data_IF_090183430053
#
_entry.id   IF_090183430053
#
_cell.length_a   1.000
_cell.length_b   1.000
_cell.length_c   1.000
_cell.angle_alpha   90.00
_cell.angle_beta   90.00
_cell.angle_gamma   90.00
#
_symmetry.space_group_name_H-M   'P 1'
#
loop_
_entity.id
_entity.type
_entity.pdbx_description
1 polymer ?
#
# COMPACT_ATOMS: atom_id res chain seq x y z
N UNK A 1 -7.81 10.20 -29.47
CA UNK A 1 -7.80 9.02 -28.51
C UNK A 1 -7.85 9.54 -27.22
N UNK A 2 -9.14 9.15 -25.80
CA UNK A 2 -8.51 9.67 -24.66
C UNK A 2 -7.14 8.83 -24.33
N UNK A 3 -6.44 9.59 -23.61
CA UNK A 3 -5.24 9.25 -23.11
C UNK A 3 -5.88 8.18 -21.86
N UNK A 4 -4.78 7.31 -21.89
CA UNK A 4 -4.89 6.17 -20.83
C UNK A 4 -4.06 6.04 -19.80
N UNK A 5 -4.54 5.87 -18.66
CA UNK A 5 -3.57 6.02 -17.26
C UNK A 5 -3.69 4.41 -17.21
N UNK A 6 -2.47 3.68 -15.91
CA UNK A 6 -2.68 2.56 -15.24
C UNK A 6 -2.37 3.50 -13.86
N UNK A 7 -3.06 3.33 -12.91
CA UNK A 7 -3.32 3.05 -11.36
C UNK A 7 -2.81 1.62 -10.88
N UNK A 8 -1.58 1.73 -10.39
CA UNK A 8 -1.03 0.51 -10.08
C UNK A 8 -1.67 0.37 -7.92
N UNK A 9 -2.65 -0.73 -7.76
CA UNK A 9 -2.82 -0.56 -6.37
C UNK A 9 -2.49 -1.82 -5.62
N UNK A 10 -0.96 -1.26 -4.56
CA UNK A 10 -0.91 -2.06 -3.30
C UNK A 10 -1.72 -2.60 -2.34
N UNK A 11 -2.17 -3.57 -1.49
CA UNK A 11 -3.27 -4.18 -0.86
C UNK A 11 -2.07 -4.00 0.77
N UNK A 12 -2.61 -3.52 1.02
CA UNK A 12 -2.32 -3.86 2.62
C UNK A 12 -1.84 -5.07 3.36
N UNK A 13 -1.27 -5.37 4.53
CA UNK A 13 -0.64 -6.56 4.61
C UNK A 13 -1.83 -7.66 5.22
N UNK A 14 -2.01 -8.63 4.92
CA UNK A 14 -3.30 -9.76 4.65
C UNK A 14 -4.22 -9.09 3.76
N UNK A 15 -4.52 -8.38 2.80
CA UNK A 15 -4.83 -8.05 1.64
C UNK A 15 -4.53 -8.89 0.43
N UNK A 16 -5.51 -8.75 -0.54
CA UNK A 16 -5.57 -9.23 -1.53
C UNK A 16 -5.94 -8.23 -2.56
N UNK A 17 -6.08 -8.45 -3.92
CA UNK A 17 -7.00 -7.62 -5.17
C UNK A 17 -7.66 -7.26 -5.62
N UNK A 18 -8.47 -8.16 -4.44
CA UNK A 18 -9.96 -7.52 -4.26
C UNK A 18 -10.47 -6.86 -3.16
N UNK A 19 -9.46 -6.39 -2.52
CA UNK A 19 -9.87 -4.99 -1.82
C UNK A 19 -9.77 -3.86 -2.05
N UNK A 20 -9.32 -3.64 -3.80
CA UNK A 20 -9.27 -2.87 -4.36
C UNK A 20 -10.84 -2.90 -5.21
N UNK A 21 -11.69 -3.80 -5.34
CA UNK A 21 -12.96 -3.62 -6.45
C UNK A 21 -13.58 -2.58 -6.48
N UNK A 22 -13.83 -1.71 -4.85
CA UNK A 22 -14.67 -0.37 -4.88
C UNK A 22 -14.17 0.95 -5.89
N UNK A 23 -12.17 0.47 -5.96
CA UNK A 23 -11.70 1.58 -6.32
C UNK A 23 -11.20 1.32 -7.93
N UNK A 24 -11.73 0.13 -8.76
CA UNK A 24 -12.05 -0.32 -9.83
C UNK A 24 -13.49 -0.08 -10.41
N UNK A 25 -14.63 -0.08 -9.43
CA UNK A 25 -15.38 0.59 -9.84
C UNK A 25 -16.37 1.69 -9.83
N UNK A 26 -15.42 2.75 -9.12
CA UNK A 26 -15.36 4.39 -8.69
C UNK A 26 -14.35 4.88 -10.12
N UNK A 27 -13.67 3.77 -10.87
CA UNK A 27 -13.17 4.77 -11.85
C UNK A 27 -13.32 5.34 -12.62
N UNK A 28 -13.32 6.30 -13.07
CA UNK A 28 -13.53 6.58 -14.71
C UNK A 28 -12.88 6.16 -16.13
N UNK A 29 -13.36 5.66 -17.18
CA UNK A 29 -13.10 4.49 -18.20
C UNK A 29 -11.81 4.99 -18.85
N UNK A 30 -11.22 6.10 -19.03
CA UNK A 30 -9.48 6.52 -18.91
C UNK A 30 -8.33 5.91 -18.42
N UNK A 31 -8.87 5.70 -16.86
CA UNK A 31 -8.19 5.18 -15.63
C UNK A 31 -8.11 3.47 -15.75
N UNK A 32 -7.25 2.90 -16.03
CA UNK A 32 -6.95 1.37 -15.76
C UNK A 32 -6.64 1.16 -14.08
N UNK A 33 -7.57 0.85 -13.26
CA UNK A 33 -6.66 0.62 -11.43
C UNK A 33 -6.33 -0.89 -11.76
N UNK A 34 -5.45 -1.34 -11.39
CA UNK A 34 -4.44 -2.36 -11.41
C UNK A 34 -4.26 -2.81 -10.02
N UNK A 35 -5.27 -3.45 -9.48
CA UNK A 35 -4.81 -4.16 -8.25
C UNK A 35 -3.68 -5.45 -8.36
N UNK A 36 -3.00 -5.23 -8.17
CA UNK A 36 -1.85 -6.21 -7.64
C UNK A 36 -1.87 -7.31 -6.46
N UNK A 37 -1.34 -8.21 -6.79
CA UNK A 37 -1.38 -9.50 -5.28
C UNK A 37 -0.47 -9.83 -5.40
N UNK A 38 0.19 -9.93 -4.22
CA UNK A 38 1.48 -10.59 -3.83
C UNK A 38 0.90 -12.15 -3.92
N UNK A 39 2.48 -13.25 -3.57
CA UNK A 39 2.28 -14.50 -3.73
C UNK A 39 1.66 -14.93 -2.04
N UNK A 40 0.75 -16.14 -1.88
CA UNK A 40 0.20 -16.93 -1.28
C UNK A 40 -0.72 -16.26 -0.84
N UNK A 41 -1.79 -15.61 -1.80
CA UNK A 41 -2.80 -15.29 -1.57
C UNK A 41 -4.00 -15.17 -2.88
N UNK A 42 -4.69 -14.97 -2.58
CA UNK A 42 -5.80 -14.90 -3.93
C UNK A 42 -5.74 -15.66 -5.00
N UNK A 43 -4.77 -15.64 -6.65
CA UNK A 43 -5.07 -16.05 -7.46
C UNK A 43 -3.68 -17.16 -7.67
N UNK A 44 -2.79 -16.28 -7.00
CA UNK A 44 -1.18 -16.86 -6.39
C UNK A 44 -1.07 -17.80 -4.89
N UNK A 45 -2.50 -17.84 -4.29
CA UNK A 45 -2.44 -18.81 -3.00
C UNK A 45 -1.43 -19.87 -3.15
N UNK A 46 -0.81 -20.39 -4.29
CA UNK A 46 -0.32 -21.78 -4.42
C UNK A 46 1.20 -21.17 -4.02
N UNK A 47 1.67 -20.14 -4.31
CA UNK A 47 2.92 -19.30 -4.11
C UNK A 47 3.46 -19.22 -2.24
N UNK A 48 4.33 -19.03 -2.44
CA UNK A 48 4.77 -19.08 -0.71
C UNK A 48 4.77 -17.66 -0.56
N UNK A 49 4.16 -17.19 1.03
CA UNK A 49 3.96 -15.57 1.03
C UNK A 49 6.00 -15.34 1.40
N UNK A 50 5.91 -14.01 0.55
CA UNK A 50 6.97 -13.42 1.07
C UNK A 50 7.22 -12.46 2.10
N UNK A 51 8.51 -12.75 2.36
CA UNK A 51 8.65 -12.45 3.88
C UNK A 51 10.50 -10.72 3.86
N UNK A 52 10.15 -10.71 2.81
CA UNK A 52 11.54 -9.48 2.16
C UNK A 52 10.53 -8.69 1.40
N UNK A 53 10.33 -7.79 1.81
CA UNK A 53 9.57 -6.04 0.97
C UNK A 53 10.55 -5.62 -0.09
N UNK A 54 11.59 -5.84 0.05
CA UNK A 54 12.72 -5.37 -1.34
C UNK A 54 12.29 -6.49 -2.19
N UNK A 55 12.47 -7.72 -2.35
CA UNK A 55 12.37 -8.53 -3.17
C UNK A 55 11.00 -8.63 -3.71
N UNK A 56 9.67 -8.33 -2.68
CA UNK A 56 8.55 -8.17 -2.74
C UNK A 56 8.26 -7.28 -4.03
N UNK A 57 8.84 -6.08 -4.00
CA UNK A 57 9.09 -4.81 -4.90
C UNK A 57 9.39 -5.44 -6.50
N UNK A 58 10.77 -6.15 -6.26
CA UNK A 58 11.52 -6.61 -7.72
C UNK A 58 10.55 -7.41 -8.24
N UNK A 59 10.16 -8.25 -7.20
CA UNK A 59 9.01 -9.01 -8.20
C UNK A 59 8.01 -8.48 -9.18
N UNK A 60 7.47 -7.33 -8.29
CA UNK A 60 6.32 -6.27 -8.64
C UNK A 60 6.73 -6.12 -10.17
N UNK A 61 8.12 -5.40 -10.14
CA UNK A 61 8.40 -4.51 -11.28
C UNK A 61 8.56 -5.36 -12.05
N UNK A 62 8.97 -6.55 -11.79
CA UNK A 62 9.07 -8.14 -12.83
C UNK A 62 7.89 -8.53 -14.12
N UNK A 63 7.02 -8.08 -13.37
CA UNK A 63 5.22 -8.17 -13.33
C UNK A 63 4.77 -6.76 -14.36
N UNK A 64 5.08 -6.01 -14.00
CA UNK A 64 4.68 -4.56 -14.70
C UNK A 64 5.31 -3.68 -15.49
N UNK A 65 6.67 -3.78 -15.22
CA UNK A 65 7.47 -3.31 -16.58
C UNK A 65 7.25 -3.27 -17.92
N UNK A 66 6.36 -4.02 -18.68
CA UNK A 66 6.06 -4.03 -20.10
C UNK A 66 5.16 -3.40 -20.06
N UNK A 67 4.12 -2.74 -19.09
CA UNK A 67 3.17 -1.21 -19.35
C UNK A 67 3.38 -0.45 -18.60
N UNK A 68 5.09 -0.13 -18.24
CA UNK A 68 5.26 1.12 -17.95
C UNK A 68 5.38 2.29 -18.43
N UNK A 69 5.14 2.19 -20.38
CA UNK A 69 4.96 3.27 -21.28
C UNK A 69 3.75 3.51 -20.86
N UNK A 70 3.07 3.09 -20.57
CA UNK A 70 1.40 3.97 -20.52
C UNK A 70 1.77 4.92 -18.78
N UNK A 71 1.17 6.51 -19.07
CA UNK A 71 1.39 7.01 -17.90
C UNK A 71 0.57 6.88 -16.35
N UNK A 72 1.37 6.43 -15.89
CA UNK A 72 0.71 6.11 -14.66
C UNK A 72 1.05 6.58 -13.18
N UNK A 73 0.25 6.18 -11.93
CA UNK A 73 0.48 6.58 -10.53
C UNK A 73 0.46 4.94 -10.01
N UNK A 74 1.03 4.95 -8.98
CA UNK A 74 1.25 4.02 -7.25
C UNK A 74 0.23 4.84 -6.17
N UNK A 75 -0.41 3.56 -5.93
CA UNK A 75 -0.91 4.05 -4.73
C UNK A 75 -1.02 2.81 -3.89
N UNK A 76 -0.64 2.88 -2.57
CA UNK A 76 -0.58 1.99 -1.48
C UNK A 76 -1.31 2.13 -0.57
N UNK A 77 -1.96 1.24 0.44
CA UNK A 77 -2.64 1.52 1.43
C UNK A 77 -1.20 0.97 2.63
N UNK A 78 -1.31 1.21 3.75
CA UNK A 78 -0.79 0.79 4.98
C UNK A 78 0.96 0.00 4.33
N UNK A 79 0.68 -1.21 4.73
CA UNK A 79 1.84 -2.20 3.64
C UNK A 79 2.65 -1.65 2.42
N UNK A 80 1.44 -1.85 1.72
CA UNK A 80 1.45 -0.98 0.14
C UNK A 80 2.03 0.05 0.20
N UNK A 81 2.00 0.94 1.29
CA UNK A 81 2.58 2.29 0.85
C UNK A 81 4.44 1.83 1.01
N UNK A 82 4.72 0.59 1.65
CA UNK A 82 6.27 0.48 1.72
C UNK A 82 6.90 -0.02 0.35
N UNK A 83 5.89 -1.29 -0.03
CA UNK A 83 6.12 -1.91 -1.19
C UNK A 83 6.10 -0.80 -2.17
N UNK A 84 4.79 0.44 -2.13
CA UNK A 84 4.78 1.03 -3.43
C UNK A 84 5.89 2.07 -3.62
N UNK A 85 6.51 2.79 -2.69
CA UNK A 85 7.59 3.57 -2.31
C UNK A 85 9.03 2.42 -3.27
N UNK A 86 9.17 1.25 -2.63
CA UNK A 86 10.07 0.39 -3.10
C UNK A 86 10.65 0.57 -4.48
N UNK A 87 8.91 -0.19 -5.13
CA UNK A 87 8.89 0.03 -6.47
C UNK A 87 9.16 0.96 -7.30
N UNK A 88 8.82 2.01 -6.65
CA UNK A 88 9.09 3.23 -7.54
C UNK A 88 11.04 3.42 -7.33
N UNK A 89 11.60 2.85 -6.15
CA UNK A 89 12.84 3.02 -5.90
C UNK A 89 13.59 2.13 -6.99
N UNK A 90 12.95 0.85 -7.27
CA UNK A 90 13.48 -0.03 -8.01
C UNK A 90 13.07 -0.04 -9.97
N UNK A 91 11.86 0.97 -10.39
CA UNK A 91 11.27 1.53 -11.52
C UNK A 91 12.73 2.69 -11.77
N UNK A 92 13.00 3.00 -10.99
CA UNK A 92 14.03 4.58 -11.15
C UNK A 92 15.44 4.04 -11.56
N UNK A 93 15.76 2.89 -10.35
CA UNK A 93 17.25 2.10 -10.84
C UNK A 93 17.31 1.10 -12.25
N UNK A 94 15.95 0.84 -12.52
CA UNK A 94 16.07 0.44 -13.38
C UNK A 94 16.26 1.30 -14.84
N UNK A 95 15.58 2.23 -15.20
CA UNK A 95 15.67 3.54 -15.64
C UNK A 95 14.25 3.47 -16.73
N UNK A 96 13.52 3.25 -16.11
CA UNK A 96 11.83 2.88 -16.71
C UNK A 96 11.30 4.46 -16.42
N UNK A 97 10.19 4.87 -17.29
CA UNK A 97 9.62 5.96 -16.54
C UNK A 97 8.82 6.02 -15.06
N UNK A 98 9.20 7.17 -14.86
CA UNK A 98 8.78 7.48 -13.22
C UNK A 98 6.92 7.58 -13.25
N UNK A 99 6.45 7.26 -12.09
CA UNK A 99 5.18 7.33 -12.15
C UNK A 99 5.16 8.98 -12.30
N UNK A 100 3.92 9.12 -12.52
CA UNK A 100 3.22 10.72 -12.36
C UNK A 100 3.46 11.55 -10.64
N UNK A 101 2.91 10.38 -10.17
CA UNK A 101 3.07 10.33 -8.57
C UNK A 101 2.67 9.31 -7.95
N UNK A 102 2.98 9.65 -6.39
CA UNK A 102 2.37 8.44 -5.31
C UNK A 102 1.22 8.48 -4.63
N UNK A 103 0.63 8.17 -4.29
CA UNK A 103 -0.47 8.26 -3.36
C UNK A 103 -0.85 7.33 -2.56
N UNK A 104 -0.20 7.76 -0.83
CA UNK A 104 0.14 6.74 -0.11
C UNK A 104 -0.81 7.21 1.16
N UNK A 105 -1.40 6.20 1.91
CA UNK A 105 -2.58 5.98 2.93
C UNK A 105 -2.44 4.76 4.03
N UNK A 106 -2.55 5.92 5.08
CA UNK A 106 -2.18 5.01 6.65
C UNK A 106 -0.87 4.46 7.06
N UNK A 107 -0.10 5.25 6.94
CA UNK A 107 1.55 5.21 7.14
C UNK A 107 2.13 6.48 7.35
N UNK A 108 3.00 6.10 7.99
CA UNK A 108 4.29 6.92 8.30
C UNK A 108 5.46 7.15 6.87
N UNK A 109 6.33 8.08 6.78
CA UNK A 109 7.31 7.53 5.70
C UNK A 109 8.36 6.94 6.22
N UNK A 110 9.12 5.88 5.23
CA UNK A 110 10.12 4.40 5.50
C UNK A 110 10.72 5.15 6.18
N UNK A 111 11.77 6.39 6.27
CA UNK A 111 13.09 6.74 7.03
C UNK A 111 12.51 7.11 8.72
N UNK A 112 11.48 6.87 9.12
CA UNK A 112 11.30 7.18 10.47
C UNK A 112 10.33 6.40 10.99
N UNK A 113 10.29 5.31 10.15
CA UNK A 113 9.62 4.14 10.87
C UNK A 113 9.72 3.56 11.97
N UNK A 114 9.04 3.53 12.95
CA UNK A 114 9.57 2.75 14.23
C UNK A 114 8.55 1.09 14.28
N UNK A 115 9.30 -0.14 14.56
CA UNK A 115 9.08 -0.52 14.80
C UNK A 115 8.72 -1.10 16.40
N UNK A 116 8.20 -0.42 16.90
CA UNK A 116 7.41 -0.31 18.60
C UNK A 116 6.78 -1.82 18.85
N UNK A 117 6.77 -2.25 18.50
CA UNK A 117 5.69 -3.64 17.87
C UNK A 117 6.03 -4.42 17.15
N UNK A 118 7.12 -5.75 17.71
CA UNK A 118 7.28 -7.40 16.36
C UNK A 118 5.92 -7.97 16.44
N UNK A 119 4.78 -7.51 15.44
CA UNK A 119 3.64 -8.54 14.97
C UNK A 119 3.96 -9.71 15.01
N UNK A 120 4.98 -9.69 13.86
CA UNK A 120 5.11 -11.69 13.61
C UNK A 120 5.11 -12.04 14.57
N UNK A 121 6.09 -11.98 15.59
CA UNK A 121 6.19 -13.13 16.49
C UNK A 121 4.95 -13.11 17.54
N UNK A 122 4.44 -12.52 17.61
CA UNK A 122 3.22 -12.51 18.91
C UNK A 122 2.26 -13.51 19.00
N UNK A 123 1.85 -14.02 19.75
CA UNK A 123 1.46 -15.48 20.02
C UNK A 123 -0.15 -15.12 19.45
N UNK A 124 -0.80 -16.00 18.59
CA UNK A 124 -2.23 -16.46 17.93
C UNK A 124 -3.19 -15.15 18.71
N UNK A 125 -3.09 -15.33 19.38
CA UNK A 125 -4.50 -14.31 20.15
C UNK A 125 -4.31 -13.13 20.75
N UNK A 126 -2.74 -12.89 20.81
CA UNK A 126 -2.53 -11.12 20.98
C UNK A 126 -2.82 -10.61 19.09
N UNK A 127 -2.19 -11.41 18.16
CA UNK A 127 -1.98 -11.29 16.90
C UNK A 127 -3.54 -10.86 16.08
N UNK A 128 -4.25 -11.43 17.03
CA UNK A 128 -5.80 -11.39 16.65
C UNK A 128 -6.52 -10.10 17.43
N UNK A 129 -6.04 -10.07 18.79
CA UNK A 129 -6.22 -8.95 19.19
C UNK A 129 -5.11 -7.49 18.52
N UNK A 130 -4.35 -7.70 17.91
CA UNK A 130 -3.89 -6.44 17.26
C UNK A 130 -4.62 -6.20 15.87
N UNK A 131 -5.01 -7.27 15.26
CA UNK A 131 -6.15 -7.17 13.81
C UNK A 131 -7.20 -6.30 14.53
N UNK A 132 -8.02 -6.59 15.72
CA UNK A 132 -9.16 -6.11 15.74
C UNK A 132 -9.01 -4.84 16.25
N UNK A 133 -8.34 -4.40 16.63
CA UNK A 133 -7.54 -2.81 17.29
C UNK A 133 -7.38 -1.98 15.70
N UNK A 134 -7.12 -2.86 14.68
CA UNK A 134 -6.67 -2.27 13.17
C UNK A 134 -7.55 -1.42 12.30
N UNK A 135 -8.84 -2.23 12.57
CA UNK A 135 -9.91 -2.89 11.79
C UNK A 135 -9.63 -3.73 10.71
N UNK A 136 -10.53 -3.35 9.40
CA UNK A 136 -10.41 -3.83 8.52
C UNK A 136 -11.00 -5.42 8.30
N UNK A 137 -11.37 -6.27 9.37
CA UNK A 137 -12.01 -7.59 9.50
C UNK A 137 -12.72 -7.81 10.47
N UNK A 138 -14.16 -8.11 9.92
CA UNK A 138 -14.73 -8.25 11.10
C UNK A 138 -14.57 -9.10 12.39
N UNK A 139 -15.42 -9.06 13.13
CA UNK A 139 -15.50 -10.28 14.52
C UNK A 139 -15.82 -11.62 13.94
N UNK A 140 -16.81 -11.93 12.92
CA UNK A 140 -16.92 -13.09 12.75
C UNK A 140 -15.58 -13.77 12.03
N UNK A 141 -15.31 -13.15 10.90
CA UNK A 141 -14.19 -13.47 10.38
C UNK A 141 -12.99 -13.90 11.74
N UNK A 142 -12.81 -13.00 12.38
CA UNK A 142 -11.74 -13.52 12.89
C UNK A 142 -11.86 -14.40 14.41
N UNK A 143 -13.18 -14.81 14.64
CA UNK A 143 -13.42 -15.91 15.18
C UNK A 143 -13.25 -17.09 14.74
N UNK A 144 -13.33 -17.25 13.32
CA UNK A 144 -13.76 -18.47 12.83
C UNK A 144 -12.04 -18.58 12.15
N UNK A 145 -11.91 -20.26 13.43
CA UNK A 145 -10.69 -20.97 13.09
C UNK A 145 -9.96 -21.94 12.02
N UNK A 146 -10.92 -22.05 11.13
CA UNK A 146 -10.28 -22.60 9.70
C UNK A 146 -10.22 -21.42 8.83
N UNK A 147 -10.42 -20.05 8.86
CA UNK A 147 -10.63 -18.88 8.50
C UNK A 147 -9.58 -17.97 8.88
N UNK A 148 -9.22 -17.90 10.06
CA UNK A 148 -7.79 -17.34 10.33
C UNK A 148 -6.75 -18.37 10.19
N UNK A 149 -6.86 -20.00 10.57
CA UNK A 149 -5.71 -20.71 10.06
C UNK A 149 -5.34 -20.17 8.97
N UNK A 150 -5.86 -20.09 7.68
CA UNK A 150 -5.29 -19.83 6.52
C UNK A 150 -5.13 -18.75 6.41
N UNK A 151 -5.50 -17.27 6.71
CA UNK A 151 -4.97 -16.29 7.26
C UNK A 151 -3.81 -15.26 7.76
N UNK A 152 -3.29 -15.69 8.77
CA UNK A 152 -2.74 -15.92 10.11
C UNK A 152 -0.88 -16.02 9.10
N UNK A 153 -0.85 -17.21 8.38
CA UNK A 153 0.72 -17.20 8.25
C UNK A 153 0.97 -15.93 6.89
N UNK A 154 -0.33 -15.60 6.04
CA UNK A 154 0.22 -14.85 5.42
C UNK A 154 0.48 -13.25 5.87
N UNK A 155 -0.73 -12.69 7.09
CA UNK A 155 -0.33 -11.60 7.59
C UNK A 155 0.98 -11.42 8.40
N UNK A 156 1.49 -12.20 8.72
CA UNK A 156 2.58 -12.97 9.82
C UNK A 156 3.79 -12.83 8.53
N UNK A 157 3.70 -13.16 7.54
CA UNK A 157 4.57 -12.72 6.67
C UNK A 157 5.11 -11.62 6.20
N UNK A 158 3.46 -10.98 5.88
CA UNK A 158 3.59 -9.64 5.52
C UNK A 158 4.03 -8.37 6.25
N UNK A 159 3.80 -8.66 8.10
CA UNK A 159 4.42 -8.12 9.27
C UNK A 159 5.40 -7.94 8.96
N UNK A 160 6.32 -9.51 8.88
CA UNK A 160 7.63 -10.20 8.77
C UNK A 160 8.14 -8.84 7.74
N UNK A 161 7.73 -8.81 6.67
CA UNK A 161 8.31 -8.33 5.51
C UNK A 161 8.63 -6.77 5.89
N UNK A 162 7.87 -6.27 7.07
CA UNK A 162 7.52 -4.36 7.01
C UNK A 162 7.83 -4.47 8.12
N UNK A 163 8.18 -5.12 8.98
CA UNK A 163 8.98 -4.80 10.58
C UNK A 163 10.59 -5.08 10.16
N UNK A 164 10.69 -6.24 9.43
CA UNK A 164 12.26 -6.29 9.05
C UNK A 164 13.09 -5.45 8.14
N UNK A 165 12.26 -4.44 7.24
CA UNK A 165 12.80 -3.64 6.66
C UNK A 165 13.84 -2.62 7.22
N UNK A 166 15.22 -2.50 6.49
CA UNK A 166 15.74 -1.65 7.21
C UNK A 166 15.76 -0.36 6.09
N UNK A 167 15.80 0.82 6.71
CA UNK A 167 15.61 2.20 5.58
C UNK A 167 17.26 2.57 5.35
N UNK A 168 16.99 2.31 3.55
CA UNK A 168 18.29 2.66 3.27
C UNK A 168 18.25 4.10 2.10
N UNK A 169 19.03 4.97 2.64
CA UNK A 169 19.51 6.54 2.36
C UNK A 169 19.50 6.49 0.68
N UNK A 170 18.72 7.00 0.06
CA UNK A 170 18.73 7.45 -1.38
C UNK A 170 18.59 8.46 -2.06
N UNK A 171 19.09 8.61 -3.43
CA UNK A 171 18.49 10.08 -3.98
C UNK A 171 16.42 10.58 -3.54
N UNK A 172 16.09 11.77 -3.38
CA UNK A 172 14.96 11.85 -3.61
C UNK A 172 14.20 11.67 -4.58
N UNK A 173 12.93 11.36 -4.63
CA UNK A 173 12.29 11.55 -6.07
C UNK A 173 12.55 13.16 -5.78
N UNK A 174 11.61 13.08 -7.17
CA UNK A 174 11.34 14.26 -7.97
C UNK A 174 9.75 14.41 -8.46
N UNK A 175 8.95 13.72 -7.75
CA UNK A 175 7.72 12.95 -8.01
C UNK A 175 6.87 13.45 -6.98
N UNK A 176 5.60 14.17 -6.71
CA UNK A 176 4.71 14.45 -5.67
C UNK A 176 4.67 12.79 -5.37
N UNK A 177 4.71 13.02 -3.82
CA UNK A 177 3.97 12.18 -2.66
C UNK A 177 2.76 12.93 -2.37
N UNK A 178 1.50 12.44 -2.38
CA UNK A 178 0.36 12.82 -1.86
C UNK A 178 0.19 11.46 -0.76
N UNK A 179 -0.43 12.00 0.41
CA UNK A 179 -0.48 11.62 2.05
C UNK A 179 -1.61 11.47 2.63
N UNK A 180 -2.40 10.39 2.88
CA UNK A 180 -3.98 10.16 3.77
C UNK A 180 -3.79 9.70 4.91
N UNK A 181 -4.09 9.76 6.00
CA UNK A 181 -4.64 9.19 7.01
C UNK A 181 -5.71 9.55 7.70
N UNK A 182 -6.52 8.67 8.76
CA UNK A 182 -7.58 8.64 8.93
C UNK A 182 -7.62 8.81 10.33
N UNK A 183 -8.64 10.06 10.84
CA UNK A 183 -8.63 10.84 11.85
C UNK A 183 -8.53 10.14 13.36
N UNK A 184 -8.66 8.41 13.20
CA UNK A 184 -9.52 7.55 14.21
C UNK A 184 -7.92 6.59 14.22
N UNK A 185 -7.00 6.68 13.15
CA UNK A 185 -5.98 5.54 13.64
C UNK A 185 -4.46 6.03 14.32
N UNK A 186 -3.65 5.48 14.53
CA UNK A 186 -2.52 5.16 15.50
C UNK A 186 -2.07 6.77 14.87
N UNK A 187 -1.42 6.29 13.16
CA UNK A 187 -0.70 7.36 12.96
C UNK A 187 -0.92 8.46 12.53
N UNK A 188 0.00 9.71 13.17
CA UNK A 188 -0.17 11.07 13.53
C UNK A 188 0.07 12.00 12.15
N UNK A 189 -0.66 13.00 12.34
CA UNK A 189 -0.40 14.23 10.96
C UNK A 189 0.85 14.35 11.01
N UNK A 190 1.91 14.37 12.37
CA UNK A 190 3.79 14.31 12.42
C UNK A 190 4.23 13.49 11.68
N UNK A 191 3.72 12.20 11.69
CA UNK A 191 4.38 11.34 11.43
C UNK A 191 4.22 10.79 9.69
N UNK A 192 3.03 10.89 9.36
CA UNK A 192 2.87 11.08 7.78
C UNK A 192 3.22 11.92 6.91
N UNK A 193 3.80 13.38 8.18
CA UNK A 193 4.76 14.53 6.94
C UNK A 193 6.29 13.82 6.94
N UNK A 194 6.86 12.86 7.43
CA UNK A 194 7.82 12.31 7.28
C UNK A 194 8.34 11.43 5.79
N UNK A 195 7.00 11.79 5.10
CA UNK A 195 7.46 11.27 3.99
C UNK A 195 8.13 12.33 2.91
N UNK A 196 8.03 13.64 3.36
CA UNK A 196 8.84 14.53 2.92
C UNK A 196 9.76 14.34 2.99
N UNK A 197 10.70 13.50 3.12
CA UNK A 197 12.07 13.05 3.01
C UNK A 197 12.22 12.22 2.09
N UNK A 198 11.54 11.65 1.51
CA UNK A 198 11.47 10.90 0.17
C UNK A 198 11.12 11.45 -1.04
N UNK A 199 10.76 12.90 -1.07
CA UNK A 199 10.50 13.56 -2.39
C UNK A 199 11.41 15.36 -1.93
N UNK A 200 11.71 15.72 -3.18
CA UNK A 200 11.83 17.00 -2.96
C UNK A 200 10.92 17.71 -3.42
N UNK A 201 9.50 17.22 -3.61
CA UNK A 201 8.45 17.91 -4.11
C UNK A 201 7.38 18.21 -2.50
N UNK A 202 6.87 19.13 -2.53
CA UNK A 202 6.09 19.52 -1.28
C UNK A 202 5.46 18.24 -1.36
N UNK A 203 5.09 17.60 -0.23
CA UNK A 203 3.54 16.94 -0.09
C UNK A 203 2.10 17.36 0.63
N UNK A 204 1.48 16.59 -0.04
CA UNK A 204 0.46 17.07 0.59
C UNK A 204 -0.18 15.78 1.13
N UNK A 205 -0.53 16.50 2.55
CA UNK A 205 -1.60 15.58 3.89
C UNK A 205 -2.85 15.97 3.57
N UNK A 206 -3.53 15.04 3.51
CA UNK A 206 -4.90 14.73 3.90
C UNK A 206 -5.33 14.18 5.10
N UNK A 207 -6.55 14.29 5.48
CA UNK A 207 -6.98 13.87 6.36
C UNK A 207 -8.92 13.43 6.58
N UNK A 208 -8.94 12.13 6.96
CA UNK A 208 -10.31 11.42 6.04
C UNK A 208 -11.20 11.04 7.53
N UNK A 209 -12.33 11.29 7.92
CA UNK A 209 -12.88 10.33 9.03
C UNK A 209 -12.64 9.30 9.06
N UNK A 210 -12.58 8.50 10.28
CA UNK A 210 -12.32 6.93 10.30
C UNK A 210 -10.74 6.52 10.74
N UNK A 211 -10.95 5.25 10.74
CA UNK A 211 -9.82 4.22 11.48
C UNK A 211 -8.76 3.65 10.28
N UNK A 212 -7.77 3.16 10.18
CA UNK A 212 -7.06 2.57 9.83
C UNK A 212 -7.75 2.50 8.16
N UNK A 213 -8.81 1.63 8.25
CA UNK A 213 -9.14 1.38 6.83
C UNK A 213 -10.23 2.48 5.88
N UNK A 214 -10.22 4.22 6.34
CA UNK A 214 -10.91 4.75 5.82
C UNK A 214 -11.12 4.68 4.74
N UNK A 215 -9.97 3.83 4.03
CA UNK A 215 -10.02 3.80 2.39
C UNK A 215 -11.19 3.59 1.81
N UNK A 216 -11.73 2.33 2.25
CA UNK A 216 -13.54 1.89 1.79
C UNK A 216 -14.65 2.77 2.30
N UNK A 217 -14.80 3.59 3.21
CA UNK A 217 -15.24 4.77 3.56
C UNK A 217 -15.29 6.07 2.50
N UNK A 218 -14.28 6.15 1.90
CA UNK A 218 -13.82 7.70 1.39
C UNK A 218 -13.38 7.03 -0.48
N UNK A 219 -13.71 5.62 -0.91
CA UNK A 219 -12.92 5.41 -2.11
C UNK A 219 -13.18 6.14 -3.08
N UNK A 220 -14.65 6.96 -3.26
CA UNK A 220 -15.04 7.93 -4.47
C UNK A 220 -14.12 9.21 -4.29
N UNK A 221 -13.88 9.95 -2.98
CA UNK A 221 -13.06 10.80 -2.51
C UNK A 221 -11.80 10.63 -3.20
N UNK A 222 -11.39 9.63 -2.83
CA UNK A 222 -10.17 9.28 -3.17
C UNK A 222 -9.91 8.95 -4.36
N UNK A 223 -10.58 8.08 -5.59
CA UNK A 223 -10.15 7.92 -6.89
C UNK A 223 -10.58 9.24 -7.33
N UNK A 224 -11.54 10.34 -6.85
CA UNK A 224 -11.48 12.11 -7.42
C UNK A 224 -10.52 12.62 -7.58
N UNK A 225 -9.73 12.40 -6.26
CA UNK A 225 -8.37 13.43 -5.94
C UNK A 225 -7.56 12.43 -6.97
N UNK A 226 -7.43 11.24 -6.65
CA UNK A 226 -6.36 10.63 -8.21
C UNK A 226 -6.80 10.95 -9.77
N UNK A 227 -7.57 11.32 -9.71
CA UNK A 227 -7.79 11.94 -11.43
C UNK A 227 -7.47 13.15 -11.35
N UNK A 228 -8.10 13.54 -10.32
CA UNK A 228 -7.71 14.92 -10.21
C UNK A 228 -6.28 15.42 -10.93
N UNK A 229 -5.49 14.65 -10.29
CA UNK A 229 -3.95 15.01 -10.59
C UNK A 229 -3.36 13.94 -10.93
N UNK A 230 -4.40 13.11 -12.01
CA UNK A 230 -3.51 12.58 -12.96
C UNK A 230 -4.07 13.46 -14.55
N UNK A 231 -4.56 14.32 -14.10
CA UNK A 231 -5.40 15.15 -15.37
C UNK A 231 -4.05 16.28 -15.13
N UNK A 232 -3.71 16.68 -14.04
CA UNK A 232 -2.48 18.07 -14.12
C UNK A 232 -1.38 17.37 -15.21
#
# INVERSE_FOLDING_TARGET
MATRFNLYCLPHAGGNKYAYKPFVDAAPAFIKVIPLEYPGRGERVQEKPMTDVVELARLILSEIKSELYVPYAIYGHSMGTLVGYLLAREIRRAGYASPKFLFFTGSEGPATRKNEKIRHLLPENELIEELKSLGGVSDEVLNEPDIMGFFLPIIRADFHAVETYQHVEGANFDIPINVAIGTEEKVTAEEAKSWQRETKVPIELMQFHGNHFFIFDHTERIMKLITEKLLE
#
